data_IF_689157560065
#
_entry.id   IF_689157560065
#
_cell.length_a   1.000
_cell.length_b   1.000
_cell.length_c   1.000
_cell.angle_alpha   90.00
_cell.angle_beta   90.00
_cell.angle_gamma   90.00
#
_symmetry.space_group_name_H-M   'P 1'
#
loop_
_entity.id
_entity.type
_entity.pdbx_description
1 polymer ?
#
# COMPACT_ATOMS: atom_id res chain seq x y z
N UNK A 1 -19.43 2.95 -0.97
CA UNK A 1 -18.23 2.58 -1.81
C UNK A 1 -17.62 1.63 -1.00
N UNK A 2 -16.69 0.88 -1.53
CA UNK A 2 -15.73 0.04 -1.11
C UNK A 2 -14.00 0.13 -1.31
N UNK A 3 -13.11 0.52 0.04
CA UNK A 3 -12.13 1.30 -1.06
C UNK A 3 -11.04 -0.04 -0.31
N UNK A 4 -9.74 0.17 -1.25
CA UNK A 4 -8.44 -0.15 -0.96
C UNK A 4 -7.46 0.61 -0.97
N UNK A 5 -6.71 1.19 0.97
CA UNK A 5 -5.44 1.44 0.68
C UNK A 5 -4.29 0.40 0.57
N UNK A 6 -3.29 1.09 -0.21
CA UNK A 6 -1.94 0.01 -0.57
C UNK A 6 -1.15 0.75 0.31
N UNK A 7 -0.93 0.14 1.51
CA UNK A 7 -0.02 0.59 2.62
C UNK A 7 1.16 -0.63 3.11
N UNK A 8 2.19 0.54 3.12
CA UNK A 8 3.67 0.04 3.27
C UNK A 8 4.25 0.16 4.46
N UNK A 9 3.50 0.99 5.26
CA UNK A 9 4.00 1.40 6.56
C UNK A 9 5.04 3.04 6.13
N UNK A 10 5.39 3.37 4.69
CA UNK A 10 5.81 4.60 4.54
C UNK A 10 5.13 5.87 4.89
N UNK A 11 5.12 7.18 4.85
CA UNK A 11 5.20 8.12 5.30
C UNK A 11 4.16 8.37 3.95
N UNK A 12 4.20 8.25 2.78
CA UNK A 12 3.20 8.27 2.20
C UNK A 12 1.95 7.54 1.90
N UNK A 13 2.66 6.78 2.26
CA UNK A 13 1.18 5.34 2.70
C UNK A 13 0.19 5.72 3.99
N UNK A 14 0.83 6.14 5.33
CA UNK A 14 0.11 7.01 6.25
C UNK A 14 -0.89 8.33 5.56
N UNK A 15 -0.32 8.86 4.45
CA UNK A 15 -1.00 10.57 4.35
C UNK A 15 -2.09 9.74 3.08
N UNK A 16 -1.93 8.58 2.61
CA UNK A 16 -3.34 7.98 1.95
C UNK A 16 -3.61 7.17 2.88
N UNK A 17 -3.67 6.75 3.83
CA UNK A 17 -4.39 5.98 4.80
C UNK A 17 -4.96 7.62 5.41
N UNK A 18 -4.47 8.68 5.88
CA UNK A 18 -5.05 9.68 6.56
C UNK A 18 -6.05 10.71 5.65
N UNK A 19 -5.56 10.46 4.19
CA UNK A 19 -7.00 10.70 2.93
C UNK A 19 -8.07 9.79 3.43
N UNK A 20 -8.14 8.64 3.26
CA UNK A 20 -9.24 7.55 3.06
C UNK A 20 -9.82 7.96 3.97
N UNK A 21 -9.23 8.33 5.27
CA UNK A 21 -10.33 8.33 6.76
C UNK A 21 -10.74 9.64 6.42
N UNK A 22 -11.04 10.43 5.79
CA UNK A 22 -11.73 12.01 5.24
C UNK A 22 -12.78 11.55 4.62
N UNK A 23 -13.06 10.48 4.03
CA UNK A 23 -13.91 9.80 2.96
C UNK A 23 -14.86 8.96 3.97
N UNK A 24 -14.56 8.90 4.89
CA UNK A 24 -15.08 7.80 5.53
C UNK A 24 -17.15 7.90 5.65
N UNK A 25 -17.52 8.85 5.60
CA UNK A 25 -18.60 8.88 4.98
C UNK A 25 -19.41 8.34 3.83
N UNK A 26 -18.60 8.41 2.98
CA UNK A 26 -18.45 7.55 1.55
C UNK A 26 -18.41 6.34 1.70
N UNK A 27 -17.79 5.71 2.66
CA UNK A 27 -17.26 4.23 2.60
C UNK A 27 -18.16 3.45 3.68
N UNK A 28 -18.54 2.28 2.92
CA UNK A 28 -19.12 1.07 3.44
C UNK A 28 -17.92 0.32 4.03
N UNK A 29 -16.86 -0.32 3.56
CA UNK A 29 -15.83 -0.77 3.84
C UNK A 29 -14.32 -0.01 3.20
N UNK A 30 -13.25 -0.30 4.12
CA UNK A 30 -12.31 0.37 4.02
C UNK A 30 -10.94 -0.83 3.95
N UNK A 31 -10.23 -1.20 3.41
CA UNK A 31 -9.62 -2.35 3.24
C UNK A 31 -8.15 -1.81 3.36
N UNK A 32 -6.94 -1.93 4.54
CA UNK A 32 -5.89 -2.08 4.60
C UNK A 32 -4.80 -3.02 3.62
N UNK A 33 -4.10 -2.68 2.55
CA UNK A 33 -3.87 -4.14 1.63
C UNK A 33 -2.35 -3.78 2.16
N UNK A 34 -1.26 -4.46 2.53
CA UNK A 34 0.17 -4.63 2.40
C UNK A 34 0.32 -5.62 1.42
N UNK A 35 1.22 -5.61 0.89
CA UNK A 35 1.98 -7.15 -0.01
C UNK A 35 3.36 -7.03 0.32
N UNK A 36 3.44 -8.45 1.13
CA UNK A 36 4.36 -8.89 1.15
C UNK A 36 5.51 -9.23 -0.40
N UNK A 37 6.66 -8.67 -0.57
CA UNK A 37 7.16 -9.40 -1.33
C UNK A 37 7.82 -10.52 -1.20
N UNK A 38 7.79 -11.39 -2.60
CA UNK A 38 7.88 -13.07 -2.53
C UNK A 38 9.81 -12.70 -2.42
N UNK A 39 10.44 -13.52 -1.51
CA UNK A 39 12.03 -13.55 -1.34
C UNK A 39 12.27 -14.73 -2.80
N UNK A 40 11.61 -15.55 -2.77
CA UNK A 40 12.05 -16.11 -4.31
C UNK A 40 12.24 -15.39 -5.12
N UNK A 41 11.30 -14.03 -5.36
CA UNK A 41 11.59 -13.30 -6.80
C UNK A 41 13.04 -12.36 -7.10
N UNK A 42 13.56 -12.27 -5.34
CA UNK A 42 15.29 -11.62 -5.78
C UNK A 42 16.11 -12.81 -5.65
N UNK A 43 15.96 -14.06 -5.50
CA UNK A 43 17.25 -14.91 -5.62
C UNK A 43 16.81 -15.60 -6.78
N UNK A 44 16.48 -15.30 -8.31
CA UNK A 44 16.38 -15.47 -9.23
C UNK A 44 18.03 -15.94 -9.98
N UNK A 45 18.71 -16.35 -9.18
CA UNK A 45 19.92 -17.00 -9.50
C UNK A 45 19.99 -18.32 -9.02
N UNK A 46 19.35 -19.53 -8.99
CA UNK A 46 20.04 -20.89 -8.93
C UNK A 46 19.87 -21.23 -7.59
N UNK A 47 19.61 -22.48 -7.02
CA UNK A 47 19.87 -22.72 -5.89
C UNK A 47 20.59 -22.48 -4.54
N UNK A 48 19.96 -21.50 -4.65
CA UNK A 48 19.80 -20.37 -3.32
C UNK A 48 19.07 -20.71 -2.46
N UNK A 49 19.34 -21.68 -1.32
CA UNK A 49 18.51 -21.78 0.31
C UNK A 49 18.27 -20.22 0.81
N UNK A 50 17.23 -19.93 0.93
CA UNK A 50 16.91 -18.50 1.59
C UNK A 50 16.90 -19.24 3.18
N UNK A 51 17.68 -18.47 4.35
CA UNK A 51 17.25 -19.12 5.13
C UNK A 51 15.98 -18.77 6.29
N UNK A 52 15.98 -19.80 6.67
CA UNK A 52 14.13 -19.58 7.52
C UNK A 52 14.56 -17.71 8.21
N UNK A 53 15.73 -17.82 9.01
CA UNK A 53 15.91 -16.04 9.91
C UNK A 53 15.11 -14.88 8.46
N UNK A 54 15.30 -14.91 7.82
CA UNK A 54 14.68 -14.49 5.86
C UNK A 54 13.11 -14.26 6.30
N UNK A 55 12.40 -15.08 6.34
CA UNK A 55 11.01 -15.18 6.55
C UNK A 55 10.26 -14.99 7.75
N UNK A 56 11.33 -15.19 8.96
CA UNK A 56 11.16 -14.85 10.12
C UNK A 56 11.08 -13.22 10.63
N UNK A 57 12.01 -12.72 9.71
CA UNK A 57 12.14 -11.26 9.23
C UNK A 57 11.17 -10.32 8.92
N UNK A 58 11.02 -11.48 7.52
CA UNK A 58 9.75 -10.67 6.78
C UNK A 58 8.09 -10.57 7.82
N UNK A 59 8.12 -11.62 8.35
CA UNK A 59 6.93 -11.63 8.96
C UNK A 59 6.97 -11.03 10.15
N UNK A 60 7.78 -10.51 10.57
CA UNK A 60 8.01 -9.43 12.48
C UNK A 60 7.80 -8.14 11.13
N UNK A 61 8.38 -7.57 10.29
CA UNK A 61 8.54 -6.77 9.64
C UNK A 61 6.84 -6.30 9.03
N UNK A 62 6.17 -7.03 8.36
CA UNK A 62 4.65 -7.42 8.01
C UNK A 62 3.53 -6.88 9.26
N UNK A 63 3.84 -7.61 10.06
CA UNK A 63 3.22 -7.57 11.64
C UNK A 63 3.42 -6.00 12.17
N UNK A 64 4.70 -5.14 12.27
CA UNK A 64 5.19 -4.07 12.70
C UNK A 64 3.60 -3.23 11.44
N UNK A 65 4.11 -3.52 10.15
CA UNK A 65 3.41 -2.60 9.26
C UNK A 65 1.60 -2.59 9.93
N UNK A 66 1.41 -4.07 9.88
CA UNK A 66 -0.02 -4.17 9.87
C UNK A 66 -0.52 -3.54 11.62
N UNK A 67 0.44 -3.52 12.46
CA UNK A 67 -0.13 -2.82 13.53
C UNK A 67 -0.32 -1.47 13.91
N UNK A 68 0.85 -1.04 13.03
CA UNK A 68 1.01 0.48 12.73
C UNK A 68 -0.66 0.88 12.21
N UNK A 69 -0.90 0.57 10.65
CA UNK A 69 -2.45 0.35 10.22
C UNK A 69 -3.32 0.19 11.02
N UNK A 70 -3.41 -0.48 12.08
CA UNK A 70 -4.73 -0.46 12.85
C UNK A 70 -4.48 0.79 14.02
N UNK A 71 -3.31 0.74 14.16
CA UNK A 71 -3.35 2.13 15.70
C UNK A 71 -3.67 3.26 14.50
N UNK A 72 -3.39 3.43 13.45
CA UNK A 72 -4.07 4.44 12.91
C UNK A 72 -5.45 4.58 12.97
N UNK A 73 -6.02 3.43 12.79
CA UNK A 73 -7.83 3.01 12.49
C UNK A 73 -8.07 3.17 14.04
N UNK A 74 -7.41 2.95 15.03
CA UNK A 74 -8.36 3.18 16.10
C UNK A 74 -9.56 3.55 16.84
N UNK A 75 -9.63 5.14 15.82
CA UNK A 75 -10.71 5.76 16.07
C UNK A 75 -11.89 5.71 14.96
N UNK A 76 -11.62 5.20 13.96
CA UNK A 76 -12.32 5.44 12.94
C UNK A 76 -13.88 4.22 13.27
N UNK A 77 -15.23 5.08 12.85
CA UNK A 77 -16.09 4.32 12.62
C UNK A 77 -16.33 3.70 11.35
N UNK A 78 -15.26 3.62 9.97
CA UNK A 78 -15.82 2.84 9.11
C UNK A 78 -15.40 1.78 9.11
N UNK A 79 -15.99 0.41 8.74
CA UNK A 79 -15.90 -0.41 8.87
C UNK A 79 -14.17 -1.03 8.04
N UNK A 80 -13.88 -1.84 8.78
CA UNK A 80 -12.59 -1.77 8.30
C UNK A 80 -11.62 -3.41 8.17
N UNK A 81 -10.73 -3.86 7.40
CA UNK A 81 -9.97 -5.12 7.74
C UNK A 81 -8.26 -4.64 7.29
N UNK A 82 -7.49 -5.45 7.73
CA UNK A 82 -6.47 -5.38 7.38
C UNK A 82 -5.59 -6.33 7.03
N UNK A 83 -4.94 -6.44 5.75
CA UNK A 83 -4.98 -7.66 5.14
C UNK A 83 -3.32 -7.78 4.65
N UNK A 84 -2.81 -9.02 4.98
CA UNK A 84 -1.58 -9.19 4.25
C UNK A 84 -1.56 -10.10 3.29
N UNK A 85 -0.95 -9.68 2.35
CA UNK A 85 -0.98 -10.59 0.85
C UNK A 85 0.67 -11.06 0.71
N UNK A 86 0.73 -11.88 0.09
CA UNK A 86 2.38 -12.72 -0.09
C UNK A 86 1.98 -12.33 -1.85
N UNK A 87 3.28 -11.68 -2.43
CA UNK A 87 2.73 -11.38 -4.02
C UNK A 87 3.31 -12.18 -4.61
N UNK A 88 3.96 -13.57 -4.08
CA UNK A 88 3.94 -14.76 -4.90
C UNK A 88 5.07 -15.04 -6.23
N UNK A 89 5.44 -13.36 -6.29
CA UNK A 89 6.61 -13.35 -7.12
C UNK A 89 6.21 -12.57 -8.28
N UNK A 90 5.04 -12.20 -8.10
CA UNK A 90 4.38 -11.33 -9.01
C UNK A 90 4.71 -9.72 -8.22
N UNK A 91 4.54 -8.85 -9.35
CA UNK A 91 5.20 -7.12 -9.42
C UNK A 91 3.63 -7.00 -8.03
N UNK A 92 4.54 -5.78 -7.15
CA UNK A 92 3.61 -5.40 -5.90
C UNK A 92 2.25 -4.74 -6.14
N UNK A 93 1.99 -4.19 -7.88
CA UNK A 93 1.29 -3.74 -7.64
C UNK A 93 0.18 -4.39 -8.56
N UNK A 94 0.43 -5.39 -9.21
CA UNK A 94 -0.18 -6.12 -9.66
C UNK A 94 -0.89 -7.21 -8.69
N UNK A 95 -0.53 -7.72 -7.08
CA UNK A 95 -0.62 -7.69 -6.22
C UNK A 95 -1.74 -6.94 -5.69
N UNK A 96 -1.87 -5.90 -5.72
CA UNK A 96 -2.51 -4.54 -5.18
C UNK A 96 -4.00 -4.62 -6.11
N UNK A 97 -4.05 -4.84 -7.27
CA UNK A 97 -4.71 -4.44 -8.07
C UNK A 97 -5.66 -5.82 -8.62
N UNK A 98 -5.23 -7.02 -7.73
CA UNK A 98 -5.61 -8.25 -8.14
C UNK A 98 -6.36 -8.32 -6.65
N UNK A 99 -5.85 -7.86 -5.26
CA UNK A 99 -6.61 -7.47 -4.14
C UNK A 99 -8.07 -6.87 -3.96
N UNK A 100 -8.24 -5.81 -4.76
CA UNK A 100 -8.55 -5.23 -4.46
C UNK A 100 -9.81 -5.32 -5.45
N UNK A 101 -9.93 -6.26 -6.64
CA UNK A 101 -10.63 -7.17 -7.39
C UNK A 101 -11.03 -7.68 -6.59
N UNK A 102 -10.22 -8.94 -6.11
CA UNK A 102 -11.14 -10.13 -5.14
C UNK A 102 -12.14 -9.62 -4.19
N UNK A 103 -11.74 -8.36 -2.84
CA UNK A 103 -12.98 -8.04 -2.68
C UNK A 103 -13.94 -6.77 -3.10
N UNK A 104 -13.84 -6.80 -4.66
CA UNK A 104 -15.05 -5.96 -5.08
C UNK A 104 -14.40 -4.42 -4.71
N UNK A 105 -13.74 -3.78 -4.50
CA UNK A 105 -13.23 -2.70 -4.81
C UNK A 105 -13.59 -1.67 -5.30
N UNK A 106 -14.08 -0.48 -5.32
CA UNK A 106 -14.73 0.50 -6.23
C UNK A 106 -13.61 1.74 -6.27
N UNK A 107 -12.67 1.52 -5.81
CA UNK A 107 -11.33 2.27 -5.49
C UNK A 107 -9.77 1.85 -4.84
N UNK A 108 -9.12 2.51 -5.69
CA UNK A 108 -7.67 2.00 -4.97
C UNK A 108 -6.94 3.13 -4.61
N UNK A 109 -6.67 3.68 -3.08
CA UNK A 109 -6.00 4.33 -3.03
C UNK A 109 -4.17 4.22 -2.33
N UNK A 110 -3.56 5.08 -3.22
CA UNK A 110 -1.88 4.91 -2.93
C UNK A 110 -1.40 6.44 -2.80
N UNK A 111 -0.03 5.95 -2.05
CA UNK A 111 0.51 7.33 -1.50
C UNK A 111 1.48 7.34 -2.94
N UNK A 112 2.06 8.24 -3.36
CA UNK A 112 3.34 8.32 -3.89
C UNK A 112 4.30 9.71 -3.33
N UNK A 113 5.62 8.68 -3.61
CA UNK A 113 6.72 9.55 -3.05
C UNK A 113 7.43 10.79 -3.66
N UNK A 114 7.35 12.07 -3.36
CA UNK A 114 8.26 12.79 -4.02
C UNK A 114 9.87 12.48 -4.04
N UNK A 115 10.36 12.84 -4.87
CA UNK A 115 12.01 12.49 -5.39
C UNK A 115 12.07 14.13 -4.68
N UNK A 116 13.28 14.20 -4.02
CA UNK A 116 13.87 15.44 -3.35
C UNK A 116 14.77 16.06 -4.62
N UNK A 117 14.35 17.01 -4.37
CA UNK A 117 15.24 18.20 -5.83
C UNK A 117 14.41 18.00 -6.93
N UNK A 118 13.26 17.53 -7.35
CA UNK A 118 12.78 17.84 -8.42
C UNK A 118 11.46 18.83 -8.24
N UNK A 119 11.13 19.66 -9.23
CA UNK A 119 9.90 20.63 -8.67
C UNK A 119 8.71 19.76 -9.38
N UNK A 120 9.09 19.01 -9.38
CA UNK A 120 7.79 17.88 -10.60
C UNK A 120 7.15 16.99 -9.81
N UNK A 121 5.98 16.52 -9.42
CA UNK A 121 5.78 15.19 -9.26
C UNK A 121 5.73 14.23 -9.27
N UNK A 122 6.59 13.38 -9.27
CA UNK A 122 7.12 11.80 -10.35
C UNK A 122 6.53 10.96 -9.53
N UNK A 123 5.51 10.44 -10.21
CA UNK A 123 4.45 8.77 -9.44
C UNK A 123 5.80 7.52 -9.30
N UNK A 124 6.01 7.05 -7.94
CA UNK A 124 6.63 6.06 -7.66
C UNK A 124 6.19 4.66 -8.75
N UNK A 125 7.57 4.03 -8.90
CA UNK A 125 7.07 2.53 -9.63
C UNK A 125 6.01 1.85 -9.19
N UNK A 126 5.58 1.82 -8.18
CA UNK A 126 4.18 1.16 -7.74
C UNK A 126 2.97 1.35 -7.71
N UNK A 127 2.91 3.32 -7.87
CA UNK A 127 1.68 3.82 -8.03
C UNK A 127 1.93 4.37 -9.44
N UNK A 128 2.68 4.55 -10.10
CA UNK A 128 3.02 4.58 -11.70
C UNK A 128 2.10 3.13 -12.41
N UNK A 129 2.77 1.70 -11.91
CA UNK A 129 1.97 0.70 -12.46
C UNK A 129 0.56 0.45 -12.09
N UNK A 130 0.40 0.31 -10.76
CA UNK A 130 -1.25 0.69 -10.39
C UNK A 130 -1.80 1.80 -11.17
N UNK A 131 -2.02 2.57 -11.68
CA UNK A 131 -2.64 3.61 -12.84
C UNK A 131 -2.42 2.71 -14.09
N UNK A 132 -1.42 2.08 -14.76
CA UNK A 132 -1.34 1.41 -15.68
C UNK A 132 -2.13 0.52 -16.04
N UNK A 133 -2.20 -0.50 -14.95
CA UNK A 133 -3.09 -1.62 -15.05
C UNK A 133 -4.05 -2.25 -14.45
N UNK A 134 -4.78 -1.11 -13.47
CA UNK A 134 -6.05 -1.15 -12.73
C UNK A 134 -7.26 -0.42 -14.01
N UNK A 135 -8.06 -1.68 -13.27
CA UNK A 135 -9.61 -1.50 -13.67
C UNK A 135 -10.63 -0.54 -13.18
N UNK A 136 -9.90 -0.88 -11.84
CA UNK A 136 -10.72 0.40 -10.96
C UNK A 136 -10.60 1.27 -11.14
N UNK A 137 -10.90 2.79 -10.67
CA UNK A 137 -10.62 4.05 -10.48
C UNK A 137 -9.65 3.95 -9.16
N UNK A 138 -8.02 4.73 -9.66
CA UNK A 138 -6.67 4.82 -8.83
C UNK A 138 -7.12 6.57 -8.04
N UNK A 139 -6.91 6.17 -7.00
CA UNK A 139 -6.57 7.91 -6.16
C UNK A 139 -5.21 8.09 -5.73
N UNK A 140 -4.24 8.86 -6.25
CA UNK A 140 -2.68 8.95 -5.70
C UNK A 140 -2.77 9.79 -4.92
N UNK A 141 -2.52 9.92 -3.17
CA UNK A 141 -1.94 11.05 -2.66
C UNK A 141 -0.71 11.47 -2.34
N UNK A 142 -0.21 12.64 -3.31
CA UNK A 142 0.97 13.23 -2.78
C UNK A 142 1.62 13.34 -1.23
N UNK A 143 2.69 13.25 -1.03
CA UNK A 143 3.12 13.58 0.08
C UNK A 143 2.81 15.31 0.80
N UNK A 144 2.36 15.54 1.93
CA UNK A 144 2.43 16.97 2.18
C UNK A 144 3.30 17.98 1.56
N UNK A 145 3.29 18.90 1.05
CA UNK A 145 4.10 19.38 1.14
C UNK A 145 4.86 20.35 2.15
N UNK A 146 5.80 20.52 1.99
CA UNK A 146 6.71 21.60 3.20
C UNK A 146 5.89 22.76 2.95
N UNK A 147 5.20 23.32 3.58
CA UNK A 147 4.66 24.75 3.57
C UNK A 147 5.41 25.25 3.77
N UNK A 148 6.23 26.02 2.39
CA UNK A 148 7.10 27.08 2.58
C UNK A 148 6.71 28.05 2.85
N UNK A 149 6.63 28.04 4.01
CA UNK A 149 6.73 29.44 4.87
C UNK A 149 7.15 30.75 4.20
N UNK A 150 6.65 31.51 3.37
CA UNK A 150 7.02 32.48 3.22
C UNK A 150 6.89 34.43 4.07
#
# INVERSE_FOLDING_TARGET
MKAVVAFDGSDPAVEALSFALKLVDSLSNLTILYITPSVLGTAANFDSYVPSSVYLKQDETAAGILEKAKSLLAETKVKYEVVNIDSGGDQVAKSIVRGAIERNCDLIITGTRRLSGLSKMILGSVSSEVVKISTIPVLICPPKGKTEDN
#
